data_IF_643664237257
#
_entry.id   IF_643664237257
#
_cell.length_a   1.000
_cell.length_b   1.000
_cell.length_c   1.000
_cell.angle_alpha   90.00
_cell.angle_beta   90.00
_cell.angle_gamma   90.00
#
_symmetry.space_group_name_H-M   'P 1'
#
loop_
_entity.id
_entity.type
_entity.pdbx_description
1 polymer ?
#
# COMPACT_ATOMS: atom_id res chain seq x y z
N UNK A 1 26.19 -21.11 6.58
CA UNK A 1 24.67 -21.76 6.72
C UNK A 1 24.04 -20.81 7.63
N UNK A 2 24.49 -19.82 8.39
CA UNK A 2 23.33 -19.04 9.41
C UNK A 2 23.55 -17.42 8.80
N UNK A 3 24.23 -17.43 7.96
CA UNK A 3 24.14 -15.59 7.24
C UNK A 3 23.48 -15.86 6.18
N UNK A 4 22.94 -16.67 5.11
CA UNK A 4 22.49 -16.52 3.79
C UNK A 4 20.57 -16.92 4.53
N UNK A 5 20.30 -17.45 5.82
CA UNK A 5 19.15 -17.25 6.04
C UNK A 5 18.60 -16.41 6.98
N UNK A 6 19.23 -15.20 6.91
CA UNK A 6 19.22 -13.77 7.55
C UNK A 6 18.45 -13.04 6.73
N UNK A 7 19.26 -13.04 5.37
CA UNK A 7 19.25 -12.05 4.27
C UNK A 7 17.65 -12.54 3.40
N UNK A 8 17.51 -14.11 2.98
CA UNK A 8 16.42 -13.87 2.71
C UNK A 8 15.46 -13.61 4.00
N UNK A 9 15.15 -14.33 5.25
CA UNK A 9 14.47 -13.83 5.99
C UNK A 9 14.35 -12.14 6.15
N UNK A 10 15.37 -11.50 5.96
CA UNK A 10 15.03 -9.82 6.00
C UNK A 10 13.92 -9.10 4.38
N UNK A 11 14.34 -9.87 3.21
CA UNK A 11 13.65 -9.79 2.36
C UNK A 11 12.11 -10.53 2.45
N UNK A 12 11.85 -11.40 2.57
CA UNK A 12 10.82 -12.27 3.26
C UNK A 12 9.67 -11.22 3.77
N UNK A 13 10.39 -10.76 5.33
CA UNK A 13 9.48 -9.88 5.78
C UNK A 13 9.10 -8.32 5.62
N UNK A 14 10.07 -8.25 4.41
CA UNK A 14 9.60 -6.92 3.64
C UNK A 14 8.57 -6.92 2.55
N UNK A 15 8.61 -7.98 2.21
CA UNK A 15 7.73 -8.77 0.92
C UNK A 15 6.22 -9.04 1.73
N UNK A 16 6.28 -9.43 3.33
CA UNK A 16 4.80 -9.50 4.63
C UNK A 16 4.63 -8.07 4.30
N UNK A 17 5.71 -7.19 4.93
CA UNK A 17 4.83 -5.75 4.89
C UNK A 17 4.23 -5.39 3.97
N UNK A 18 4.33 -5.46 1.77
CA UNK A 18 4.17 -5.21 1.01
C UNK A 18 2.47 -5.78 1.55
N UNK A 19 2.57 -7.13 1.82
CA UNK A 19 1.13 -7.40 1.26
C UNK A 19 0.34 -7.01 1.76
N UNK A 20 0.37 -6.48 3.47
CA UNK A 20 -0.62 -5.64 4.46
C UNK A 20 -0.98 -4.37 4.08
N UNK A 21 0.80 -3.33 3.09
CA UNK A 21 0.06 -2.48 3.04
C UNK A 21 -0.93 -2.25 1.69
N UNK A 22 -0.90 -3.55 0.72
CA UNK A 22 -1.59 -4.00 -0.42
C UNK A 22 -3.37 -3.99 0.03
N UNK A 23 -3.39 -4.64 1.30
CA UNK A 23 -4.43 -5.08 2.03
C UNK A 23 -4.87 -3.75 2.57
N UNK A 24 -4.41 -2.83 2.89
CA UNK A 24 -4.49 -1.36 2.86
C UNK A 24 -5.18 -0.40 2.41
N UNK A 25 -4.73 -0.67 1.01
CA UNK A 25 -4.65 0.42 -0.45
C UNK A 25 -5.43 -0.38 -0.95
N UNK A 26 -6.50 -1.35 -1.05
CA UNK A 26 -7.46 -1.67 -1.56
C UNK A 26 -9.03 -2.03 -0.95
N UNK A 27 -8.82 -1.74 0.91
CA UNK A 27 -9.49 -1.60 1.66
C UNK A 27 -9.73 0.48 2.07
N UNK A 28 -8.88 1.04 1.25
CA UNK A 28 -9.45 2.49 0.90
C UNK A 28 -9.88 2.64 0.15
N UNK A 29 -9.75 2.00 -0.99
CA UNK A 29 -10.24 2.00 -2.43
C UNK A 29 -11.37 1.45 -2.52
N UNK A 30 -11.66 0.63 -1.95
CA UNK A 30 -13.45 -0.16 -1.25
C UNK A 30 -13.95 1.40 -0.51
N UNK A 31 -13.37 1.68 0.61
CA UNK A 31 -14.27 2.63 0.98
C UNK A 31 -14.19 4.05 0.34
N UNK A 32 -13.61 4.34 -0.32
CA UNK A 32 -13.46 5.27 -1.66
C UNK A 32 -14.66 5.42 -2.38
N UNK A 33 -15.05 4.14 -2.87
CA UNK A 33 -16.03 3.89 -3.84
C UNK A 33 -17.44 3.39 -3.05
N UNK A 34 -17.48 3.21 -1.66
CA UNK A 34 -18.86 3.00 -1.11
C UNK A 34 -19.01 4.29 -0.48
N UNK A 35 -18.46 5.15 0.05
CA UNK A 35 -18.61 6.92 0.19
C UNK A 35 -19.23 7.55 -0.89
N UNK A 36 -18.05 7.36 -2.59
CA UNK A 36 -18.82 7.97 -3.38
C UNK A 36 -20.71 7.73 -3.55
N UNK A 37 -20.21 6.61 -3.98
CA UNK A 37 -21.66 5.80 -4.23
C UNK A 37 -22.80 6.63 -3.13
N UNK A 38 -22.74 7.01 -1.69
CA UNK A 38 -23.64 7.35 -0.81
C UNK A 38 -24.07 8.73 -0.68
N UNK A 39 -23.32 9.36 -1.94
CA UNK A 39 -24.10 10.99 -2.22
C UNK A 39 -25.69 10.74 -2.06
N UNK A 40 -25.60 12.03 -1.15
CA UNK A 40 -27.25 12.47 -0.92
C UNK A 40 -27.98 12.96 -1.79
N UNK A 41 -29.14 12.98 -2.38
CA UNK A 41 -29.82 13.65 -3.11
C UNK A 41 -30.34 14.92 -2.66
N UNK A 42 -30.77 15.68 -2.87
CA UNK A 42 -30.95 17.51 -3.13
C UNK A 42 -32.59 17.48 -1.54
N UNK A 43 -32.64 16.40 -1.96
CA UNK A 43 -34.25 16.63 -0.99
C UNK A 43 -34.23 14.85 0.18
N UNK A 44 -32.72 14.58 0.35
CA UNK A 44 -32.69 13.63 1.25
C UNK A 44 -33.35 13.74 3.19
N UNK A 45 -33.10 15.52 2.73
CA UNK A 45 -34.03 16.16 4.46
C UNK A 45 -35.11 16.82 3.52
N UNK A 46 -35.71 16.62 3.14
CA UNK A 46 -36.83 17.58 2.66
C UNK A 46 -36.92 18.78 2.11
N UNK A 47 -37.44 20.09 1.99
CA UNK A 47 -37.63 21.21 1.61
C UNK A 47 -36.84 21.64 2.73
N UNK A 48 -36.86 22.27 4.14
CA UNK A 48 -36.22 23.09 5.04
C UNK A 48 -34.79 22.31 4.88
N UNK A 49 -34.29 20.79 4.99
CA UNK A 49 -32.88 20.43 4.99
C UNK A 49 -32.14 20.63 3.74
N UNK A 50 -33.12 20.90 2.69
CA UNK A 50 -32.49 21.80 1.30
C UNK A 50 -32.05 23.00 1.26
N UNK A 51 -32.88 24.16 1.62
CA UNK A 51 -32.92 25.52 1.94
C UNK A 51 -31.90 25.22 3.17
N UNK A 52 -31.92 24.46 4.16
CA UNK A 52 -30.56 24.82 5.07
C UNK A 52 -29.77 24.39 4.58
N UNK A 53 -29.18 23.79 3.10
CA UNK A 53 -28.13 23.30 2.41
C UNK A 53 -27.06 22.23 2.95
N UNK A 54 -28.23 21.13 3.76
CA UNK A 54 -27.78 20.42 4.60
C UNK A 54 -26.94 18.97 3.36
N UNK A 55 -27.96 18.63 2.53
CA UNK A 55 -27.04 17.81 1.36
C UNK A 55 -26.08 18.41 1.04
N UNK A 56 -25.77 19.35 0.68
CA UNK A 56 -24.59 19.88 -0.31
C UNK A 56 -23.25 19.96 1.08
N UNK A 57 -23.52 20.75 2.31
CA UNK A 57 -22.74 20.23 3.20
C UNK A 57 -21.88 19.20 3.14
N UNK A 58 -22.99 18.40 3.62
CA UNK A 58 -22.41 16.93 4.02
C UNK A 58 -21.88 16.28 2.22
N UNK A 59 -22.06 16.13 1.31
CA UNK A 59 -21.71 16.06 0.02
C UNK A 59 -20.29 16.97 -0.09
N UNK A 60 -20.24 17.65 -0.06
CA UNK A 60 -19.07 18.41 0.06
C UNK A 60 -17.76 17.89 1.09
N UNK A 61 -18.31 17.72 2.32
CA UNK A 61 -17.37 17.21 3.29
C UNK A 61 -16.83 15.43 3.20
N UNK A 62 -18.01 14.88 2.23
CA UNK A 62 -18.09 13.15 1.71
C UNK A 62 -16.76 13.76 0.26
N UNK A 63 -16.78 14.36 -0.67
CA UNK A 63 -15.75 14.67 -1.55
C UNK A 63 -14.40 14.93 -0.91
N UNK A 64 -13.95 15.30 -0.14
CA UNK A 64 -13.07 15.70 0.76
C UNK A 64 -12.51 14.63 1.18
N UNK A 65 -13.34 13.54 2.07
CA UNK A 65 -12.95 12.07 2.69
C UNK A 65 -12.63 11.42 1.45
N UNK A 66 -13.18 11.15 0.68
CA UNK A 66 -13.11 10.55 -0.71
C UNK A 66 -11.64 11.04 -1.52
N UNK A 67 -11.95 12.08 -2.04
CA UNK A 67 -10.36 12.51 -2.19
C UNK A 67 -9.23 12.12 -1.45
N UNK A 68 -9.38 12.47 -0.21
CA UNK A 68 -7.98 12.05 0.96
C UNK A 68 -7.58 10.15 0.52
N UNK A 69 -8.81 9.38 0.57
CA UNK A 69 -8.71 7.83 0.10
C UNK A 69 -8.11 7.68 -0.70
N UNK A 70 -8.84 8.22 -1.71
CA UNK A 70 -8.22 7.85 -2.99
C UNK A 70 -6.76 8.23 -3.50
N UNK A 71 -5.96 9.42 -2.66
CA UNK A 71 -4.39 9.84 -2.75
C UNK A 71 -3.83 8.78 -1.64
N UNK A 72 -4.78 8.53 -0.65
CA UNK A 72 -3.83 7.27 0.15
C UNK A 72 -3.68 6.30 -0.21
N UNK A 73 -4.58 5.40 -1.26
CA UNK A 73 -4.13 4.49 -1.87
C UNK A 73 -3.37 4.05 -2.69
N UNK A 74 -3.33 5.48 -3.13
CA UNK A 74 -1.96 5.56 -4.33
C UNK A 74 -0.93 5.58 -3.45
N UNK A 75 -0.68 6.52 -2.59
CA UNK A 75 0.50 6.58 -1.70
C UNK A 75 0.95 5.24 -1.01
N UNK A 76 0.25 4.14 -0.35
CA UNK A 76 -0.17 3.09 -0.08
C UNK A 76 0.63 1.77 -0.98
N UNK A 77 -0.48 2.17 -2.59
CA UNK A 77 0.41 1.19 -3.21
C UNK A 77 1.66 1.59 -3.77
N UNK A 78 1.80 3.10 -4.11
CA UNK A 78 3.66 2.95 -4.01
C UNK A 78 4.59 2.60 -3.61
N UNK A 79 3.98 2.42 -1.97
CA UNK A 79 4.52 2.23 -0.91
C UNK A 79 5.19 0.29 -1.41
N UNK A 80 3.96 -0.19 -2.04
CA UNK A 80 3.92 -1.63 -2.06
C UNK A 80 5.26 -1.75 -2.93
N UNK A 81 4.87 -1.31 -4.08
CA UNK A 81 6.49 -1.21 -5.50
C UNK A 81 7.37 -1.08 -4.66
N UNK A 82 7.96 0.31 -3.91
CA UNK A 82 9.03 0.26 -2.87
C UNK A 82 9.54 -0.41 -2.33
N UNK A 83 8.59 -1.21 -1.27
CA UNK A 83 8.90 -2.53 -0.84
C UNK A 83 9.39 -3.77 -1.56
N UNK A 84 8.64 -3.99 -2.73
CA UNK A 84 9.39 -4.93 -3.52
C UNK A 84 10.64 -4.68 -4.63
N UNK A 85 10.89 -3.51 -4.71
CA UNK A 85 12.12 -2.86 -5.06
C UNK A 85 12.97 -3.25 -3.95
N UNK A 86 12.95 -3.34 -2.78
CA UNK A 86 14.15 -3.18 -1.64
C UNK A 86 14.29 -4.60 -1.83
N UNK A 87 12.87 -5.57 -1.16
CA UNK A 87 13.14 -6.78 -1.20
C UNK A 87 14.16 -7.24 -2.40
N UNK A 88 13.57 -7.16 -3.61
CA UNK A 88 14.78 -7.27 -4.78
C UNK A 88 16.09 -7.37 -4.91
N UNK A 89 15.91 -5.97 -4.23
CA UNK A 89 17.24 -5.40 -4.10
C UNK A 89 18.22 -6.29 -3.05
N UNK A 90 17.33 -6.76 -1.76
CA UNK A 90 18.56 -7.72 -0.91
C UNK A 90 18.77 -9.18 -1.54
N UNK A 91 18.18 -9.69 -2.26
CA UNK A 91 17.84 -10.77 -2.94
C UNK A 91 19.17 -10.56 -3.97
N UNK A 92 19.11 -9.82 -4.67
CA UNK A 92 20.37 -9.52 -5.98
C UNK A 92 21.47 -9.29 -4.86
N UNK A 93 21.61 -8.57 -4.15
CA UNK A 93 23.13 -8.30 -3.23
C UNK A 93 23.71 -9.76 -2.98
N UNK A 94 23.02 -10.41 -1.91
CA UNK A 94 22.42 -11.84 -1.62
C UNK A 94 23.43 -12.77 -2.12
N UNK A 95 22.48 -13.02 -3.45
CA UNK A 95 23.31 -13.87 -4.77
C UNK A 95 24.57 -13.11 -5.11
N UNK A 96 24.80 -12.09 -5.41
CA UNK A 96 26.16 -11.17 -6.08
C UNK A 96 27.48 -11.93 -4.84
N UNK A 97 27.38 -11.74 -3.67
CA UNK A 97 27.69 -11.91 -2.74
C UNK A 97 27.92 -13.14 -2.63
N UNK A 98 27.69 -14.33 -2.63
CA UNK A 98 27.43 -15.57 -2.85
C UNK A 98 28.27 -15.96 -3.96
N UNK A 99 28.32 -15.28 -4.88
CA UNK A 99 28.94 -15.81 -6.38
C UNK A 99 30.33 -15.20 -6.20
N UNK A 100 30.05 -13.84 -5.71
CA UNK A 100 31.84 -13.41 -5.77
C UNK A 100 32.43 -14.32 -4.32
N UNK A 101 32.03 -14.95 -3.39
CA UNK A 101 32.43 -15.54 -2.38
C UNK A 101 32.98 -16.60 -2.95
N UNK A 102 32.33 -17.51 -3.55
CA UNK A 102 32.90 -18.78 -4.41
C UNK A 102 33.56 -18.55 -5.53
N UNK A 103 33.92 -17.72 -6.58
CA UNK A 103 34.65 -17.06 -7.26
C UNK A 103 36.17 -16.92 -6.47
N UNK A 104 36.01 -16.14 -5.27
CA UNK A 104 37.94 -15.86 -4.99
C UNK A 104 38.28 -16.63 -3.74
N UNK A 105 37.29 -17.66 -2.89
CA UNK A 105 37.80 -19.20 -2.38
C UNK A 105 37.13 -19.65 -2.29
N UNK A 106 37.27 -21.13 -3.64
CA UNK A 106 36.78 -22.10 -4.18
C UNK A 106 37.35 -23.32 -3.50
N UNK A 107 37.85 -22.80 -2.18
CA UNK A 107 38.27 -23.77 -1.23
C UNK A 107 37.53 -23.75 -0.28
N UNK A 108 36.63 -22.94 -0.09
CA UNK A 108 35.87 -22.66 1.22
C UNK A 108 34.51 -23.35 0.34
N UNK A 109 34.26 -24.86 0.12
CA UNK A 109 33.11 -25.36 -0.07
C UNK A 109 31.27 -25.02 0.57
N UNK A 110 30.87 -23.87 -0.12
CA UNK A 110 29.43 -23.32 0.34
C UNK A 110 28.24 -23.83 -0.80
#
# INVERSE_FOLDING_TARGET
>A
MAKDDEVYYAAEEIRNQAVHLNVASQNWQKAWQNIRAAELPPDAFGNLGREAGYPTQFNSYAEQVVQKLWRGSQSLSSGVNGLHLVANSYEENDYRVTETVKSVRPDIGI
#
